data_IF_132365828717
#
_entry.id   IF_132365828717
#
_cell.length_a   1.000
_cell.length_b   1.000
_cell.length_c   1.000
_cell.angle_alpha   90.00
_cell.angle_beta   90.00
_cell.angle_gamma   90.00
#
_symmetry.space_group_name_H-M   'P 1'
#
loop_
_entity.id
_entity.type
_entity.pdbx_description
1 polymer ?
#
# COMPACT_ATOMS: atom_id res chain seq x y z
N UNK A 1 -44.52 16.40 39.76
CA UNK A 1 -44.93 17.72 40.08
C UNK A 1 -45.39 18.37 39.57
N UNK A 2 -46.68 19.02 39.76
CA UNK A 2 -47.58 19.73 38.43
C UNK A 2 -46.85 21.24 37.98
N UNK A 3 -46.57 21.68 37.59
CA UNK A 3 -45.49 22.72 37.09
C UNK A 3 -46.23 23.21 36.17
N UNK A 4 -46.37 25.15 35.59
CA UNK A 4 -46.67 25.99 34.86
C UNK A 4 -45.68 26.02 33.77
N UNK A 5 -45.45 25.99 32.63
CA UNK A 5 -44.81 26.68 31.62
C UNK A 5 -44.20 28.59 32.25
N UNK A 6 -45.46 28.94 32.52
CA UNK A 6 -45.57 30.54 33.04
C UNK A 6 -45.35 30.49 34.74
N UNK A 7 -44.87 31.85 35.34
CA UNK A 7 -44.55 31.79 36.55
C UNK A 7 -46.68 31.34 37.43
N UNK A 8 -46.30 30.88 38.65
CA UNK A 8 -47.66 30.12 39.11
C UNK A 8 -48.02 31.34 40.02
N UNK A 9 -47.47 32.82 40.07
CA UNK A 9 -48.84 33.42 40.17
C UNK A 9 -49.68 34.40 39.14
N UNK A 10 -49.14 33.61 37.86
CA UNK A 10 -50.53 34.05 36.93
C UNK A 10 -51.27 33.14 37.04
N UNK A 11 -51.92 32.14 38.14
CA UNK A 11 -52.83 31.16 38.52
C UNK A 11 -53.45 32.70 39.20
N UNK A 12 -53.49 33.20 40.14
CA UNK A 12 -54.03 34.13 40.43
C UNK A 12 -54.54 35.48 39.38
N UNK A 13 -54.02 35.79 38.41
CA UNK A 13 -54.81 36.66 37.40
C UNK A 13 -55.65 35.78 36.42
N UNK A 14 -55.34 34.22 36.67
CA UNK A 14 -56.57 33.42 36.01
C UNK A 14 -57.91 33.23 36.82
N UNK A 15 -57.63 33.75 38.18
CA UNK A 15 -58.93 33.29 38.78
C UNK A 15 -59.37 35.14 38.68
N UNK A 16 -58.73 35.73 38.98
CA UNK A 16 -59.07 37.43 38.78
C UNK A 16 -60.05 37.88 37.45
N UNK A 17 -59.63 36.80 36.16
CA UNK A 17 -60.16 37.23 35.28
C UNK A 17 -61.65 36.20 34.74
N UNK A 18 -61.75 35.34 35.26
CA UNK A 18 -62.60 34.82 35.72
C UNK A 18 -63.67 35.40 37.10
N UNK A 19 -63.25 36.13 37.60
CA UNK A 19 -63.67 36.41 39.17
C UNK A 19 -64.87 37.76 38.06
N UNK A 20 -63.62 38.66 37.55
CA UNK A 20 -64.24 40.02 36.82
C UNK A 20 -64.89 39.72 35.49
N UNK A 21 -64.90 38.63 34.82
CA UNK A 21 -66.00 38.30 33.57
C UNK A 21 -67.34 37.70 34.51
N UNK A 22 -67.46 37.11 35.80
CA UNK A 22 -68.38 36.22 36.00
C UNK A 22 -69.46 37.51 36.58
N UNK A 23 -68.49 38.31 37.20
CA UNK A 23 -69.22 39.54 37.74
C UNK A 23 -69.74 40.58 36.63
N UNK A 24 -69.42 40.79 35.48
CA UNK A 24 -69.77 41.82 35.07
C UNK A 24 -70.94 40.99 34.36
N UNK A 25 -70.95 39.91 33.64
CA UNK A 25 -71.95 39.15 33.11
C UNK A 25 -73.20 39.01 34.09
N UNK A 26 -73.01 38.57 35.13
CA UNK A 26 -74.38 38.43 36.49
C UNK A 26 -74.23 39.77 37.18
N UNK A 27 -73.90 41.07 37.04
CA UNK A 27 -74.30 42.15 37.89
C UNK A 27 -75.43 42.29 37.59
N UNK A 28 -76.00 42.21 35.85
CA UNK A 28 -77.22 42.87 35.56
C UNK A 28 -78.49 42.37 35.89
N UNK A 29 -79.62 43.08 35.76
CA UNK A 29 -80.90 42.23 36.22
C UNK A 29 -81.36 41.49 35.58
N UNK A 30 -81.31 39.69 35.99
CA UNK A 30 -81.37 38.48 35.60
C UNK A 30 -83.42 38.61 35.63
N UNK A 31 -83.64 38.10 34.88
CA UNK A 31 -85.49 37.14 35.58
C UNK A 31 -85.30 35.89 36.04
N UNK A 32 -84.03 35.81 36.61
CA UNK A 32 -84.11 34.13 37.74
C UNK A 32 -84.54 34.88 38.84
N UNK A 33 -84.22 33.78 40.14
CA UNK A 33 -83.67 34.20 41.35
C UNK A 33 -82.55 33.91 42.18
N UNK A 34 -82.22 34.96 42.63
CA UNK A 34 -80.92 35.29 43.30
C UNK A 34 -79.85 34.47 43.23
N UNK A 35 -80.36 33.34 43.48
CA UNK A 35 -79.45 31.65 44.01
C UNK A 35 -78.88 31.04 42.93
N UNK A 36 -79.76 31.37 42.04
CA UNK A 36 -79.48 30.53 40.35
C UNK A 36 -78.81 31.68 39.83
N UNK A 37 -79.15 32.72 39.89
CA UNK A 37 -77.88 33.61 39.54
C UNK A 37 -76.20 33.79 39.94
N UNK A 38 -76.26 33.47 41.61
CA UNK A 38 -74.89 33.03 41.93
C UNK A 38 -74.32 31.80 41.68
N UNK A 39 -75.24 30.34 41.83
CA UNK A 39 -74.76 29.30 40.77
C UNK A 39 -74.19 29.01 39.60
N UNK A 40 -75.00 30.07 38.83
CA UNK A 40 -74.29 30.49 37.45
C UNK A 40 -73.33 30.92 37.69
N UNK A 41 -73.43 32.14 37.85
CA UNK A 41 -71.87 33.47 38.26
C UNK A 41 -70.52 32.01 38.71
N UNK A 42 -70.82 31.56 39.76
CA UNK A 42 -70.06 30.28 40.39
C UNK A 42 -69.41 29.67 39.60
N UNK A 43 -70.54 28.88 38.59
CA UNK A 43 -69.96 27.74 37.31
C UNK A 43 -69.00 28.53 36.53
N UNK A 44 -69.81 30.06 36.11
CA UNK A 44 -68.75 30.49 35.25
C UNK A 44 -67.38 30.72 35.36
N UNK A 45 -67.11 30.97 36.72
CA UNK A 45 -66.37 31.22 37.37
C UNK A 45 -65.00 30.59 36.69
N UNK A 46 -65.60 29.29 37.61
CA UNK A 46 -64.81 27.86 37.54
C UNK A 46 -64.42 27.51 36.16
N UNK A 47 -65.62 27.72 35.14
CA UNK A 47 -64.80 27.51 33.62
C UNK A 47 -63.95 28.17 33.12
N UNK A 48 -64.10 29.80 33.20
CA UNK A 48 -63.25 30.46 33.02
C UNK A 48 -61.85 30.55 33.18
N UNK A 49 -61.81 30.61 34.84
CA UNK A 49 -60.70 30.86 35.39
C UNK A 49 -59.97 29.31 34.66
N UNK A 50 -60.69 28.24 34.82
CA UNK A 50 -60.22 26.84 34.35
C UNK A 50 -59.39 27.03 32.65
N UNK A 51 -60.20 27.35 32.13
CA UNK A 51 -59.92 27.59 30.66
C UNK A 51 -58.35 28.22 30.77
N UNK A 52 -58.60 29.80 31.54
CA UNK A 52 -57.48 30.50 31.19
C UNK A 52 -56.44 29.68 32.40
N UNK A 53 -56.40 28.63 33.14
CA UNK A 53 -55.28 27.79 33.77
C UNK A 53 -54.67 26.66 32.62
N UNK A 54 -55.60 26.49 31.60
CA UNK A 54 -54.88 25.31 30.69
C UNK A 54 -54.22 26.21 29.97
N UNK A 55 -54.51 27.58 29.59
CA UNK A 55 -53.96 28.21 28.52
C UNK A 55 -52.29 28.99 28.92
N UNK A 56 -52.47 28.41 30.26
CA UNK A 56 -50.46 28.36 30.80
C UNK A 56 -49.99 27.18 31.05
N UNK A 57 -50.48 26.46 29.96
CA UNK A 57 -50.35 24.87 29.40
C UNK A 57 -49.64 23.95 30.71
N UNK A 58 -50.14 23.43 31.65
CA UNK A 58 -49.79 22.83 32.56
C UNK A 58 -49.16 21.41 32.25
N UNK A 59 -47.74 20.99 32.76
CA UNK A 59 -47.65 19.99 32.52
C UNK A 59 -46.59 18.92 33.43
N UNK A 60 -46.87 17.69 33.77
CA UNK A 60 -46.49 16.98 35.08
C UNK A 60 -44.95 16.49 34.69
N UNK A 61 -43.93 16.72 35.01
CA UNK A 61 -42.73 16.43 35.23
C UNK A 61 -42.51 15.32 36.41
N UNK A 62 -42.44 14.07 35.44
CA UNK A 62 -41.56 13.11 36.15
C UNK A 62 -40.18 12.85 35.79
N UNK A 63 -39.31 12.61 37.67
CA UNK A 63 -38.03 12.18 37.09
C UNK A 63 -38.13 10.86 37.41
N UNK A 64 -37.17 9.99 36.69
CA UNK A 64 -36.81 8.70 36.86
C UNK A 64 -35.48 8.50 37.13
N UNK A 65 -35.05 8.34 38.29
CA UNK A 65 -33.52 7.86 38.79
C UNK A 65 -33.53 6.38 38.43
N UNK A 66 -32.37 6.38 37.82
CA UNK A 66 -31.77 5.00 37.30
C UNK A 66 -30.03 4.66 38.43
N UNK A 67 -30.18 3.64 38.44
CA UNK A 67 -29.01 3.23 39.26
C UNK A 67 -28.27 2.61 38.15
N UNK A 68 -27.16 2.70 37.30
CA UNK A 68 -26.33 2.06 36.47
C UNK A 68 -24.87 1.36 37.10
N UNK A 69 -25.33 0.15 36.77
CA UNK A 69 -23.96 -0.88 37.34
C UNK A 69 -22.82 -0.05 37.01
N UNK A 70 -21.43 -0.14 37.47
CA UNK A 70 -20.19 -0.23 36.80
C UNK A 70 -19.92 -0.77 35.73
N UNK A 71 -19.73 -0.55 34.89
CA UNK A 71 -18.83 -1.28 33.73
C UNK A 71 -17.63 -1.91 33.65
N UNK A 72 -16.84 -3.14 34.07
CA UNK A 72 -15.74 -3.08 33.71
C UNK A 72 -15.53 -4.33 32.16
N UNK A 73 -14.55 -4.00 31.63
CA UNK A 73 -13.92 -4.36 30.14
C UNK A 73 -12.31 -5.22 30.35
N UNK A 74 -13.24 -6.24 29.77
CA UNK A 74 -11.14 -7.24 30.05
C UNK A 74 -11.12 -7.12 28.06
N UNK A 75 -10.07 -6.14 28.14
CA UNK A 75 -9.46 -5.55 26.89
C UNK A 75 -8.33 -7.07 26.26
N UNK A 76 -8.64 -7.87 25.64
CA UNK A 76 -8.15 -9.25 25.42
C UNK A 76 -7.22 -8.98 23.91
N UNK A 77 -6.03 -9.00 23.99
CA UNK A 77 -4.87 -8.89 22.69
C UNK A 77 -4.83 -9.88 22.33
N UNK A 78 -5.93 -10.57 21.25
CA UNK A 78 -5.52 -11.71 20.59
C UNK A 78 -4.91 -12.02 19.46
N UNK A 79 -3.89 -11.39 19.20
CA UNK A 79 -2.82 -11.52 18.44
C UNK A 79 -1.91 -12.68 18.34
N UNK A 80 -1.51 -13.04 17.04
CA UNK A 80 -0.92 -14.07 16.56
C UNK A 80 0.41 -14.00 17.51
N UNK A 81 1.15 -13.21 18.41
CA UNK A 81 2.31 -12.62 19.11
C UNK A 81 1.82 -13.41 20.26
N UNK A 82 0.68 -13.10 20.82
CA UNK A 82 0.78 -14.06 22.26
C UNK A 82 1.19 -15.68 22.71
N UNK A 83 0.54 -16.16 21.20
CA UNK A 83 0.09 -17.37 21.11
C UNK A 83 1.69 -18.05 20.77
N UNK A 84 2.33 -16.99 20.37
CA UNK A 84 3.70 -17.86 20.04
C UNK A 84 4.86 -17.64 20.84
N UNK A 85 4.99 -16.51 21.82
CA UNK A 85 5.66 -15.82 22.81
C UNK A 85 5.11 -16.05 24.09
N UNK A 86 3.54 -16.08 24.65
CA UNK A 86 3.59 -16.89 25.70
C UNK A 86 3.74 -18.55 26.11
N UNK A 87 4.29 -18.79 26.85
CA UNK A 87 4.15 -20.25 27.57
C UNK A 87 3.11 -21.14 27.04
N UNK A 88 2.63 -22.16 26.75
CA UNK A 88 1.15 -22.69 26.85
C UNK A 88 0.97 -22.90 28.67
N UNK A 89 1.33 -23.07 29.49
CA UNK A 89 0.78 -23.36 30.73
C UNK A 89 0.05 -21.69 30.96
N UNK A 90 0.37 -20.84 30.69
CA UNK A 90 0.45 -18.88 30.89
C UNK A 90 -0.92 -19.02 30.29
N UNK A 91 -0.76 -19.26 29.08
CA UNK A 91 -2.00 -19.24 27.88
C UNK A 91 -3.54 -20.24 28.50
N UNK A 92 -2.99 -21.11 29.20
CA UNK A 92 -4.32 -21.93 29.92
C UNK A 92 -4.50 -21.64 30.74
N UNK A 93 -3.55 -20.98 31.82
CA UNK A 93 -4.22 -20.27 33.09
C UNK A 93 -4.93 -18.90 33.01
N UNK A 94 -4.41 -18.24 31.73
CA UNK A 94 -4.93 -17.17 31.28
C UNK A 94 -6.30 -17.26 30.94
N UNK A 95 -6.88 -18.35 29.99
CA UNK A 95 -7.92 -18.71 29.23
C UNK A 95 -8.78 -19.20 30.01
N UNK A 96 -8.18 -20.20 31.55
CA UNK A 96 -9.43 -20.68 32.74
C UNK A 96 -9.35 -19.16 33.57
N UNK A 97 -8.78 -18.48 33.85
CA UNK A 97 -8.62 -17.22 34.75
C UNK A 97 -9.52 -16.05 34.12
N UNK A 98 -9.58 -15.91 32.92
CA UNK A 98 -10.84 -14.66 32.35
C UNK A 98 -12.43 -15.22 32.62
N UNK A 99 -12.73 -16.23 32.65
CA UNK A 99 -13.94 -16.51 32.85
C UNK A 99 -13.96 -16.44 34.65
N UNK A 100 -13.57 -17.14 35.59
CA UNK A 100 -13.42 -16.63 36.38
C UNK A 100 -13.12 -15.30 37.36
N UNK A 101 -12.31 -14.67 36.59
CA UNK A 101 -12.20 -13.03 36.94
C UNK A 101 -13.51 -12.29 36.49
N UNK A 102 -14.25 -12.64 35.40
CA UNK A 102 -15.53 -12.30 34.91
C UNK A 102 -16.62 -12.50 35.78
N UNK A 103 -16.65 -13.95 36.48
CA UNK A 103 -17.46 -14.61 37.30
C UNK A 103 -17.55 -13.71 38.59
N UNK A 104 -16.57 -13.63 39.48
CA UNK A 104 -16.31 -13.03 40.62
C UNK A 104 -16.20 -11.03 40.60
N UNK A 105 -16.15 -10.57 39.74
CA UNK A 105 -16.83 -8.89 38.87
C UNK A 105 -18.12 -9.07 39.08
N UNK A 106 -18.66 -10.25 38.33
CA UNK A 106 -20.11 -9.82 38.22
C UNK A 106 -20.79 -10.37 39.49
N UNK A 107 -20.11 -11.18 40.52
CA UNK A 107 -20.59 -11.08 41.91
C UNK A 107 -20.54 -9.90 42.74
N UNK A 108 -19.47 -9.28 42.76
CA UNK A 108 -19.24 -7.87 42.76
C UNK A 108 -20.23 -7.06 42.28
N UNK A 109 -20.93 -7.11 41.91
CA UNK A 109 -22.19 -6.22 41.04
C UNK A 109 -21.72 -5.68 40.03
N UNK A 110 -20.44 -5.72 39.28
CA UNK A 110 -19.81 -5.22 37.85
C UNK A 110 -20.72 -5.93 36.87
N UNK A 111 -20.43 -5.13 36.01
CA UNK A 111 -21.50 -5.48 34.71
C UNK A 111 -19.60 -5.79 34.07
N UNK A 112 -19.18 -6.92 33.30
CA UNK A 112 -17.94 -7.41 32.77
C UNK A 112 -18.53 -7.58 31.30
N UNK A 113 -17.83 -6.72 30.35
CA UNK A 113 -17.64 -7.15 29.05
C UNK A 113 -16.58 -7.73 28.40
N UNK A 114 -16.38 -8.70 27.38
CA UNK A 114 -14.76 -8.67 27.39
C UNK A 114 -14.83 -8.13 25.92
N UNK A 115 -13.45 -7.94 25.59
CA UNK A 115 -13.45 -7.29 23.85
C UNK A 115 -12.16 -7.69 23.38
N UNK A 116 -11.57 -7.99 21.98
CA UNK A 116 -10.54 -8.37 21.00
C UNK A 116 -10.07 -7.32 20.48
N UNK A 117 -8.91 -7.79 19.70
CA UNK A 117 -8.58 -6.58 18.20
C UNK A 117 -9.32 -6.79 17.05
N UNK A 118 -10.26 -8.07 17.24
CA UNK A 118 -10.93 -8.14 15.84
C UNK A 118 -12.61 -7.92 16.06
N UNK A 119 -13.04 -8.39 17.33
CA UNK A 119 -14.51 -8.77 17.71
C UNK A 119 -14.81 -7.40 18.82
N UNK A 120 -15.86 -6.86 19.00
CA UNK A 120 -16.82 -6.72 20.07
C UNK A 120 -17.73 -7.75 20.54
N UNK A 121 -17.09 -8.07 21.70
CA UNK A 121 -18.22 -8.58 22.73
C UNK A 121 -17.57 -10.88 21.85
N UNK A 122 -16.86 -11.07 22.93
CA UNK A 122 -16.69 -12.19 22.71
C UNK A 122 -16.38 -13.38 24.19
N UNK A 123 -17.10 -14.59 24.45
CA UNK A 123 -17.45 -15.16 25.82
C UNK A 123 -16.18 -15.63 25.97
N UNK A 124 -15.00 -15.47 26.96
CA UNK A 124 -13.84 -15.64 27.31
C UNK A 124 -13.36 -16.92 26.81
N UNK A 125 -14.07 -17.76 26.75
CA UNK A 125 -13.74 -19.11 26.40
C UNK A 125 -13.50 -19.47 24.52
N UNK A 126 -13.84 -18.84 24.36
CA UNK A 126 -14.09 -18.55 22.78
C UNK A 126 -12.70 -17.37 21.80
N UNK A 127 -11.52 -17.08 23.17
CA UNK A 127 -10.09 -16.56 22.54
C UNK A 127 -9.74 -17.42 21.72
N UNK A 128 -9.25 -16.87 20.43
CA UNK A 128 -8.53 -17.20 19.22
C UNK A 128 -7.73 -16.40 18.77
N UNK A 129 -6.00 -16.87 19.36
CA UNK A 129 -4.76 -15.90 19.12
C UNK A 129 -5.08 -15.76 17.41
N UNK A 130 -5.28 -15.43 16.66
CA UNK A 130 -5.15 -15.27 15.26
C UNK A 130 -5.34 -14.29 14.37
N UNK A 131 -5.24 -13.10 15.90
CA UNK A 131 -5.30 -10.95 15.23
C UNK A 131 -3.79 -11.26 14.47
N UNK A 132 -3.67 -10.67 13.61
CA UNK A 132 -2.69 -10.50 12.18
C UNK A 132 -1.71 -9.10 12.92
N UNK A 133 -2.14 -8.60 13.79
CA UNK A 133 -1.87 -6.59 13.79
C UNK A 133 -2.75 -6.60 15.56
N UNK A 134 -1.71 -5.87 16.06
CA UNK A 134 -2.25 -5.04 17.15
C UNK A 134 -2.17 -3.38 17.79
N UNK A 135 -3.21 -3.31 17.36
CA UNK A 135 -4.05 -1.64 17.17
C UNK A 135 -4.37 -1.70 19.48
N UNK A 136 -3.75 -1.62 20.00
CA UNK A 136 -4.18 -1.44 21.49
C UNK A 136 -4.64 -0.10 21.68
N UNK A 137 -4.49 0.99 20.99
CA UNK A 137 -5.25 2.32 20.99
C UNK A 137 -6.84 2.34 20.31
N UNK A 138 -6.82 1.54 19.35
CA UNK A 138 -8.22 1.11 18.84
C UNK A 138 -8.82 0.40 19.73
N UNK A 139 -8.36 -0.79 20.35
CA UNK A 139 -9.18 -1.48 21.61
C UNK A 139 -9.38 -0.68 22.41
N UNK A 140 -8.70 0.23 22.94
CA UNK A 140 -8.73 1.22 24.08
C UNK A 140 -9.73 2.34 23.81
N UNK A 141 -9.80 2.32 22.57
CA UNK A 141 -10.51 3.90 22.08
C UNK A 141 -12.37 3.34 21.73
N UNK A 142 -12.09 2.06 21.61
CA UNK A 142 -13.76 1.25 21.09
C UNK A 142 -14.31 0.85 22.10
N UNK A 143 -13.08 0.73 23.28
CA UNK A 143 -13.99 0.57 24.72
C UNK A 143 -14.60 1.95 25.21
N UNK A 144 -14.14 2.33 24.90
CA UNK A 144 -14.46 4.18 25.45
C UNK A 144 -15.92 4.47 25.08
N UNK A 145 -16.04 4.30 23.44
CA UNK A 145 -16.60 4.91 22.67
C UNK A 145 -18.35 3.92 22.96
N UNK A 146 -18.18 2.54 23.47
CA UNK A 146 -19.25 1.49 23.48
C UNK A 146 -19.58 1.73 24.32
N UNK A 147 -19.39 2.25 25.54
CA UNK A 147 -19.30 2.22 27.03
C UNK A 147 -19.38 4.12 27.37
N UNK A 148 -19.35 4.93 26.36
CA UNK A 148 -19.52 6.35 26.85
C UNK A 148 -21.09 6.81 27.24
N UNK A 149 -21.98 5.96 27.10
CA UNK A 149 -23.68 6.42 27.89
C UNK A 149 -23.47 5.70 28.89
N UNK A 150 -22.26 4.96 29.34
CA UNK A 150 -22.56 3.87 30.57
C UNK A 150 -21.37 4.30 31.52
N UNK A 151 -21.08 4.09 33.13
CA UNK A 151 -20.41 3.96 33.94
C UNK A 151 -19.33 3.32 33.36
N UNK A 152 -18.55 3.17 32.54
CA UNK A 152 -16.94 2.55 32.86
C UNK A 152 -16.27 3.00 33.92
N UNK A 153 -15.78 1.91 34.93
CA UNK A 153 -15.18 1.49 35.76
C UNK A 153 -13.87 1.49 35.67
N UNK A 154 -13.23 0.28 35.09
CA UNK A 154 -12.30 0.51 34.26
C UNK A 154 -11.69 -0.58 33.13
N UNK A 155 -10.72 -0.55 32.77
CA UNK A 155 -10.09 -1.49 31.86
C UNK A 155 -9.51 -2.55 32.11
N UNK A 156 -8.97 -3.72 31.94
CA UNK A 156 -8.26 -4.72 32.61
C UNK A 156 -7.75 -5.35 31.09
N UNK A 157 -6.46 -4.42 30.73
CA UNK A 157 -5.58 -4.87 29.55
C UNK A 157 -5.18 -6.03 29.51
N UNK A 158 -4.53 -6.92 28.70
CA UNK A 158 -4.22 -8.35 28.57
C UNK A 158 -3.36 -8.25 27.21
N UNK A 159 -2.01 -8.02 27.49
CA UNK A 159 -1.33 -7.83 26.32
C UNK A 159 0.30 -8.28 26.58
N UNK A 160 0.90 -8.45 25.89
CA UNK A 160 2.65 -7.90 25.26
C UNK A 160 2.83 -7.36 25.32
N UNK A 161 2.10 -6.05 24.97
CA UNK A 161 2.41 -4.28 25.06
C UNK A 161 3.01 -3.88 24.20
N UNK A 162 3.33 -5.29 22.91
CA UNK A 162 3.96 -4.05 21.53
C UNK A 162 2.94 -4.21 20.76
N UNK A 163 2.70 -2.83 20.16
CA UNK A 163 1.87 -2.22 19.34
C UNK A 163 2.20 -2.56 17.96
N UNK A 164 1.86 -2.95 16.86
CA UNK A 164 2.50 -2.69 15.23
C UNK A 164 1.76 -2.12 14.55
N UNK A 165 0.26 -1.35 14.51
CA UNK A 165 -0.42 -0.80 14.12
C UNK A 165 -1.20 0.06 14.85
N UNK A 166 -1.31 1.24 14.65
CA UNK A 166 -1.96 2.58 15.38
C UNK A 166 -0.74 3.06 16.03
N UNK A 167 -1.72 4.07 17.07
CA UNK A 167 -0.50 5.09 17.99
C UNK A 167 -0.29 4.07 19.46
N UNK A 168 0.68 4.49 19.80
CA UNK A 168 0.73 3.61 20.87
C UNK A 168 -0.26 4.29 21.91
N UNK A 169 -0.50 2.89 23.01
CA UNK A 169 -1.65 3.84 23.84
C UNK A 169 -1.21 4.88 25.09
N UNK A 170 0.13 4.84 25.14
CA UNK A 170 1.05 6.04 26.29
C UNK A 170 0.80 7.41 25.68
N UNK A 171 0.52 7.54 24.22
CA UNK A 171 0.20 8.70 23.92
C UNK A 171 -1.04 9.70 23.78
N UNK A 172 -1.94 8.36 24.52
CA UNK A 172 -3.55 8.68 24.19
C UNK A 172 -3.73 8.85 25.80
N UNK A 173 -4.69 9.96 26.11
CA UNK A 173 -5.73 9.71 26.82
C UNK A 173 -7.21 9.16 27.16
N UNK A 174 -6.47 8.64 28.43
CA UNK A 174 -8.18 7.65 28.50
C UNK A 174 -8.45 8.10 29.77
N UNK A 175 -10.09 8.11 29.67
CA UNK A 175 -10.62 9.16 31.01
C UNK A 175 -11.27 7.70 32.17
N UNK A 176 -10.61 6.50 32.27
CA UNK A 176 -10.66 5.59 32.91
C UNK A 176 -9.34 4.86 32.91
N UNK A 177 -9.17 4.03 34.57
CA UNK A 177 -8.04 3.51 34.98
C UNK A 177 -7.59 2.09 34.08
N UNK A 178 -7.03 1.85 33.38
CA UNK A 178 -6.14 0.66 32.91
C UNK A 178 -5.44 -0.25 33.77
N UNK A 179 -6.08 -1.66 34.11
CA UNK A 179 -5.16 -2.38 34.30
C UNK A 179 -4.44 -3.33 33.49
N UNK A 180 -3.27 -3.30 33.59
CA UNK A 180 -2.74 -4.22 32.54
C UNK A 180 -1.91 -5.63 33.07
N UNK A 181 -2.57 -6.55 32.73
CA UNK A 181 -1.82 -7.92 32.92
C UNK A 181 -0.93 -8.26 32.13
N UNK A 182 0.53 -8.08 31.59
CA UNK A 182 1.45 -8.62 31.12
C UNK A 182 1.67 -10.12 30.45
N UNK A 183 1.80 -10.62 29.48
CA UNK A 183 1.96 -11.62 29.06
C UNK A 183 3.50 -11.85 28.19
N UNK A 184 4.16 -12.77 28.26
CA UNK A 184 5.00 -13.29 27.80
C UNK A 184 6.29 -13.92 28.20
N UNK A 185 7.33 -14.18 28.05
CA UNK A 185 8.36 -14.91 28.60
C UNK A 185 9.46 -13.86 28.74
N UNK A 186 10.31 -13.52 29.43
CA UNK A 186 10.90 -12.71 29.91
C UNK A 186 12.70 -13.00 29.46
N UNK A 187 12.41 -14.27 29.30
CA UNK A 187 14.23 -15.10 29.01
C UNK A 187 14.33 -14.78 27.66
N UNK A 188 15.66 -14.10 27.62
CA UNK A 188 15.96 -13.86 26.16
C UNK A 188 16.28 -14.95 25.39
N UNK A 189 15.42 -15.58 24.36
CA UNK A 189 15.86 -16.46 23.36
C UNK A 189 16.44 -16.08 22.30
N UNK A 190 17.20 -17.66 21.79
CA UNK A 190 18.38 -17.86 20.74
C UNK A 190 17.51 -17.26 19.35
N UNK A 191 17.73 -16.53 18.56
CA UNK A 191 16.73 -16.40 17.17
C UNK A 191 18.01 -16.03 16.04
N UNK A 192 17.86 -15.96 14.84
CA UNK A 192 18.28 -15.85 13.60
C UNK A 192 16.91 -15.40 13.10
N UNK A 193 17.73 -14.16 12.04
CA UNK A 193 16.29 -13.72 11.52
C UNK A 193 17.11 -12.86 10.10
N UNK A 194 16.17 -12.43 8.94
CA UNK A 194 16.75 -12.12 8.35
C UNK A 194 15.38 -10.50 8.40
N UNK A 195 16.59 -9.38 8.62
CA UNK A 195 15.84 -8.16 9.57
C UNK A 195 15.54 -7.03 8.24
N UNK A 196 16.87 -7.19 6.70
CA UNK A 196 16.15 -6.69 6.00
C UNK A 196 16.86 -7.31 4.59
N UNK A 197 16.64 -6.66 3.16
CA UNK A 197 17.02 -6.60 2.30
C UNK A 197 16.88 -6.13 1.10
N UNK A 198 18.32 -5.01 0.95
CA UNK A 198 18.23 -4.43 0.06
C UNK A 198 18.58 -5.00 -0.95
N UNK A 199 18.29 -4.25 -2.40
CA UNK A 199 18.06 -4.59 -3.79
C UNK A 199 17.72 -3.55 -4.82
N UNK A 200 18.20 -3.43 -6.20
CA UNK A 200 17.66 -2.49 -7.45
C UNK A 200 16.57 -3.28 -7.70
N UNK A 201 15.49 -2.54 -7.66
CA UNK A 201 13.88 -2.92 -8.40
C UNK A 201 14.01 -3.73 -9.75
N UNK A 202 14.98 -3.09 -10.80
CA UNK A 202 15.11 -2.90 -11.65
C UNK A 202 16.72 -3.58 -11.92
N UNK A 203 17.24 -4.72 -12.84
CA UNK A 203 18.20 -5.10 -13.34
C UNK A 203 18.12 -5.07 -14.57
N UNK A 204 19.22 -5.25 -15.77
CA UNK A 204 19.77 -5.33 -17.09
C UNK A 204 20.16 -6.56 -17.58
N UNK A 205 19.23 -7.20 -18.26
CA UNK A 205 19.46 -8.87 -18.55
C UNK A 205 20.84 -8.44 -19.01
N UNK A 206 22.03 -10.07 -18.42
CA UNK A 206 23.25 -10.11 -18.71
C UNK A 206 24.47 -9.53 -18.10
N UNK A 207 23.84 -8.79 -17.15
CA UNK A 207 24.62 -7.80 -16.18
C UNK A 207 24.84 -8.27 -14.64
N UNK A 208 25.45 -8.45 -13.72
CA UNK A 208 25.76 -8.62 -12.69
C UNK A 208 25.06 -7.73 -11.11
N UNK A 209 24.48 -8.24 -10.64
CA UNK A 209 23.57 -6.97 -9.62
C UNK A 209 24.29 -7.77 -7.85
N UNK A 210 24.19 -6.27 -7.30
CA UNK A 210 23.95 -6.94 -5.70
C UNK A 210 22.68 -6.97 -5.35
N UNK A 211 22.43 -8.34 -4.37
CA UNK A 211 21.44 -8.36 -3.30
C UNK A 211 22.04 -8.25 -2.22
N UNK A 212 21.93 -7.45 -1.12
CA UNK A 212 22.01 -7.62 0.26
C UNK A 212 21.27 -7.91 1.03
N UNK A 213 21.82 -8.85 2.26
CA UNK A 213 21.01 -9.36 3.17
C UNK A 213 21.43 -8.52 4.51
N UNK A 214 20.69 -8.59 5.60
CA UNK A 214 20.72 -8.14 7.03
C UNK A 214 20.60 -9.20 7.94
N UNK A 215 21.62 -9.93 8.34
CA UNK A 215 21.15 -10.79 9.21
C UNK A 215 21.13 -10.17 10.98
N UNK A 216 20.01 -10.17 11.53
CA UNK A 216 19.92 -10.03 12.68
C UNK A 216 19.63 -11.38 13.57
N UNK A 217 21.00 -11.24 14.73
CA UNK A 217 21.07 -13.17 15.65
C UNK A 217 21.18 -12.30 17.03
N UNK A 218 20.50 -13.13 17.81
CA UNK A 218 20.57 -13.01 19.14
C UNK A 218 21.23 -14.35 19.84
N UNK A 219 21.99 -14.82 20.82
CA UNK A 219 22.20 -15.64 21.52
C UNK A 219 23.32 -16.96 20.74
N UNK A 220 23.85 -16.52 19.09
CA UNK A 220 24.56 -17.35 18.20
C UNK A 220 26.02 -16.24 17.73
N UNK A 221 26.12 -15.32 18.86
CA UNK A 221 27.07 -14.70 18.40
C UNK A 221 28.82 -15.72 18.90
N UNK A 222 29.70 -15.26 17.89
CA UNK A 222 30.95 -16.63 18.18
C UNK A 222 30.78 -17.23 16.89
N UNK A 223 29.59 -17.89 16.48
CA UNK A 223 28.91 -18.78 15.49
C UNK A 223 29.30 -18.14 14.12
N UNK A 224 28.45 -19.10 12.60
CA UNK A 224 28.26 -18.66 12.07
C UNK A 224 26.88 -19.20 11.50
N UNK A 225 26.31 -18.39 10.49
CA UNK A 225 24.91 -18.85 9.99
C UNK A 225 25.35 -18.73 8.39
N UNK A 226 24.22 -19.86 7.57
CA UNK A 226 24.60 -20.08 6.09
C UNK A 226 23.27 -19.22 5.70
N UNK A 227 23.30 -18.47 4.82
CA UNK A 227 22.53 -17.79 3.86
C UNK A 227 22.32 -18.06 2.74
N UNK A 228 21.11 -18.54 2.35
CA UNK A 228 21.20 -18.76 0.55
C UNK A 228 20.09 -17.86 -0.46
N UNK A 229 20.49 -17.21 -1.66
CA UNK A 229 19.46 -17.20 -2.75
C UNK A 229 18.81 -18.25 -3.11
N UNK A 230 17.33 -18.28 -3.39
CA UNK A 230 16.46 -19.33 -4.34
C UNK A 230 15.98 -18.33 -5.01
N UNK A 231 15.83 -19.03 -6.31
CA UNK A 231 14.81 -18.48 -7.35
C UNK A 231 13.77 -19.86 -7.67
N UNK A 232 12.49 -20.07 -8.09
CA UNK A 232 11.96 -20.62 -8.18
C UNK A 232 12.46 -22.03 -7.66
N UNK A 233 12.67 -22.72 -6.05
CA UNK A 233 13.43 -22.98 -5.32
C UNK A 233 14.42 -23.81 -5.75
N UNK A 234 15.28 -23.55 -6.72
CA UNK A 234 16.65 -23.80 -7.08
C UNK A 234 17.59 -23.03 -5.87
N UNK A 235 18.62 -23.29 -5.66
CA UNK A 235 19.86 -22.36 -5.02
C UNK A 235 20.27 -21.95 -5.86
N UNK A 236 20.48 -20.48 -6.08
CA UNK A 236 21.43 -19.58 -6.83
C UNK A 236 23.05 -19.31 -6.46
N UNK A 237 22.91 -19.14 -5.12
CA UNK A 237 23.92 -18.82 -4.57
C UNK A 237 23.85 -19.33 -2.62
N UNK A 238 24.68 -19.83 -2.16
CA UNK A 238 24.97 -19.84 -0.66
C UNK A 238 26.01 -19.08 -0.41
N UNK A 239 25.91 -19.16 1.01
CA UNK A 239 27.52 -17.97 1.66
C UNK A 239 27.17 -18.17 2.83
N UNK A 240 28.30 -18.99 3.81
CA UNK A 240 28.71 -18.83 5.16
C UNK A 240 28.98 -17.66 5.98
N UNK A 241 28.36 -16.91 6.56
CA UNK A 241 28.49 -15.61 7.13
C UNK A 241 28.81 -15.58 8.75
N UNK A 242 30.55 -15.14 9.21
CA UNK A 242 30.83 -15.38 10.88
C UNK A 242 29.47 -14.43 11.11
N UNK A 243 29.43 -14.66 12.52
CA UNK A 243 28.34 -14.02 13.66
C UNK A 243 29.25 -13.53 14.73
N UNK A 244 30.09 -12.39 14.70
CA UNK A 244 31.01 -11.89 15.52
C UNK A 244 30.23 -11.42 16.82
N UNK A 245 31.34 -11.43 17.96
CA UNK A 245 30.70 -11.20 19.14
C UNK A 245 30.78 -9.76 19.32
N UNK A 246 29.71 -9.55 20.36
CA UNK A 246 29.50 -7.69 20.22
C UNK A 246 28.88 -7.29 19.49
N UNK A 247 28.50 -8.02 18.22
CA UNK A 247 27.22 -7.09 17.36
C UNK A 247 26.27 -7.71 17.07
N UNK A 248 25.15 -7.76 17.01
CA UNK A 248 23.56 -7.93 16.95
C UNK A 248 22.92 -8.18 15.26
N UNK A 249 23.97 -7.22 14.45
CA UNK A 249 23.54 -7.12 13.05
C UNK A 249 25.03 -7.49 12.18
N UNK A 250 24.93 -8.04 11.06
CA UNK A 250 25.74 -8.35 9.99
C UNK A 250 24.83 -8.15 8.95
N UNK A 251 26.00 -7.73 7.77
CA UNK A 251 25.33 -7.34 6.17
C UNK A 251 26.22 -8.13 5.34
N UNK A 252 25.80 -9.34 4.52
CA UNK A 252 26.00 -9.66 3.38
C UNK A 252 25.80 -9.74 1.86
N UNK A 253 26.51 -9.31 1.18
CA UNK A 253 25.80 -9.07 -0.53
C UNK A 253 25.96 -9.92 -1.64
N UNK A 254 25.13 -10.81 -2.12
CA UNK A 254 25.04 -11.90 -3.25
C UNK A 254 25.20 -10.62 -3.94
N UNK A 255 26.19 -11.64 -5.45
CA UNK A 255 26.36 -10.34 -6.81
C UNK A 255 25.51 -11.80 -7.67
N UNK A 256 24.52 -11.61 -8.25
CA UNK A 256 23.28 -12.36 -9.08
C UNK A 256 23.53 -11.95 -10.51
N UNK A 257 23.60 -13.36 -11.68
CA UNK A 257 23.65 -12.69 -12.69
C UNK A 257 22.12 -12.59 -13.34
N UNK A 258 21.83 -11.23 -13.56
CA UNK A 258 20.25 -10.91 -14.02
C UNK A 258 20.02 -12.09 -15.95
N UNK A 259 18.91 -12.69 -15.32
CA UNK A 259 18.51 -13.49 -16.40
C UNK A 259 17.98 -13.09 -17.80
N UNK A 260 17.22 -13.75 -18.78
CA UNK A 260 15.96 -12.96 -19.60
C UNK A 260 14.99 -11.86 -18.97
N UNK A 261 14.89 -10.85 -19.87
CA UNK A 261 14.05 -10.00 -19.78
C UNK A 261 12.29 -10.67 -18.75
N UNK A 262 11.96 -9.63 -17.82
CA UNK A 262 10.61 -10.45 -16.94
C UNK A 262 10.62 -9.86 -15.96
N UNK A 263 9.70 -10.18 -14.81
CA UNK A 263 9.52 -10.24 -13.44
C UNK A 263 10.42 -11.01 -12.79
N UNK A 264 11.40 -11.18 -11.71
CA UNK A 264 12.19 -12.49 -10.74
C UNK A 264 11.62 -12.35 -9.45
N UNK A 265 11.10 -13.33 -8.88
CA UNK A 265 11.25 -13.55 -7.30
C UNK A 265 12.36 -14.05 -7.15
N UNK A 266 13.24 -13.31 -5.55
CA UNK A 266 14.16 -14.14 -5.28
C UNK A 266 13.75 -13.94 -3.80
N UNK A 267 14.01 -15.31 -3.53
CA UNK A 267 13.70 -16.09 -2.04
C UNK A 267 14.96 -15.78 -1.20
N UNK A 268 15.38 -15.07 -0.59
CA UNK A 268 16.63 -14.97 0.90
C UNK A 268 16.92 -15.60 1.79
N UNK A 269 17.63 -16.89 1.99
CA UNK A 269 16.72 -17.60 3.39
C UNK A 269 18.07 -17.60 4.14
N UNK A 270 18.01 -17.48 5.15
CA UNK A 270 19.04 -18.10 7.10
C UNK A 270 18.49 -19.44 6.76
N UNK A 271 19.82 -20.41 6.83
CA UNK A 271 19.31 -21.43 7.35
C UNK A 271 19.02 -21.95 8.89
N UNK A 272 18.00 -22.56 9.05
CA UNK A 272 17.67 -22.34 10.45
C UNK A 272 18.52 -23.50 11.33
N UNK A 273 18.79 -22.70 12.56
CA UNK A 273 19.80 -23.24 13.57
C UNK A 273 19.22 -24.02 14.74
N UNK A 274 19.83 -24.81 15.78
CA UNK A 274 19.48 -25.42 16.43
C UNK A 274 19.52 -24.45 18.07
N UNK A 275 17.98 -24.91 18.60
CA UNK A 275 18.10 -23.66 19.22
C UNK A 275 17.57 -22.64 19.10
N UNK A 276 16.84 -22.10 18.12
CA UNK A 276 16.21 -20.96 17.32
C UNK A 276 14.86 -20.97 17.79
N UNK A 277 14.33 -19.86 17.79
CA UNK A 277 13.33 -19.68 18.51
C UNK A 277 11.95 -19.84 17.33
N UNK A 278 12.34 -18.75 16.37
CA UNK A 278 11.29 -19.16 15.36
C UNK A 278 12.27 -19.35 13.48
N UNK A 279 11.81 -20.29 13.24
CA UNK A 279 11.92 -20.00 11.60
C UNK A 279 11.20 -19.36 10.52
N UNK A 280 10.32 -18.52 11.17
CA UNK A 280 9.76 -17.77 10.15
C UNK A 280 9.85 -16.31 9.62
N UNK A 281 10.81 -16.07 10.28
CA UNK A 281 11.58 -14.97 9.79
C UNK A 281 12.53 -15.05 9.61
N UNK A 282 13.08 -16.06 9.03
CA UNK A 282 14.51 -16.27 8.05
C UNK A 282 14.27 -16.47 6.55
N UNK A 283 13.23 -15.71 6.21
CA UNK A 283 12.95 -15.61 4.75
C UNK A 283 12.49 -14.47 4.44
N UNK A 284 12.75 -13.72 3.21
CA UNK A 284 12.30 -12.22 2.81
C UNK A 284 12.53 -12.56 1.66
N UNK A 285 11.64 -11.88 0.76
CA UNK A 285 11.71 -12.35 -0.78
C UNK A 285 11.54 -10.46 -1.67
N UNK A 286 12.85 -10.82 -2.60
CA UNK A 286 12.83 -9.64 -3.41
C UNK A 286 12.05 -9.69 -4.90
N UNK A 287 11.71 -8.89 -5.35
CA UNK A 287 10.88 -8.52 -6.73
C UNK A 287 11.65 -7.87 -7.66
N UNK A 288 12.23 -8.58 -8.51
CA UNK A 288 13.40 -7.81 -9.69
C UNK A 288 12.60 -7.66 -10.98
N UNK A 289 12.82 -6.59 -11.44
CA UNK A 289 11.96 -6.26 -12.91
C UNK A 289 13.26 -6.24 -13.59
N UNK A 290 13.69 -7.76 -14.49
CA UNK A 290 14.70 -7.86 -15.45
C UNK A 290 14.50 -6.82 -16.67
N UNK A 291 14.95 -5.92 -17.13
CA UNK A 291 14.55 -5.43 -18.95
C UNK A 291 15.91 -5.89 -19.76
N UNK A 292 15.92 -5.64 -20.93
CA UNK A 292 16.70 -5.75 -21.98
C UNK A 292 17.92 -4.64 -21.76
N UNK A 293 18.75 -5.64 -21.46
CA UNK A 293 20.14 -4.45 -21.81
C UNK A 293 20.26 -3.25 -23.01
N UNK A 294 21.14 -2.22 -22.73
CA UNK A 294 21.27 -1.10 -24.14
C UNK A 294 21.56 -2.57 -25.41
N UNK A 295 21.00 -1.55 -26.48
CA UNK A 295 21.37 -2.73 -27.73
C UNK A 295 22.75 -2.00 -28.55
N UNK A 296 23.56 -2.93 -28.73
CA UNK A 296 24.33 -2.66 -29.16
C UNK A 296 24.09 -1.81 -30.86
N UNK A 297 24.17 -1.29 -31.30
CA UNK A 297 24.14 -0.61 -32.95
C UNK A 297 25.60 -0.45 -33.43
N UNK A 298 25.98 -1.03 -34.96
CA UNK A 298 26.95 -0.95 -35.45
C UNK A 298 26.21 0.27 -36.70
N UNK A 299 26.92 1.67 -36.89
CA UNK A 299 26.94 2.38 -37.49
C UNK A 299 27.97 2.46 -38.63
N UNK A 300 27.95 1.79 -39.83
CA UNK A 300 28.97 1.61 -41.04
C UNK A 300 29.21 2.71 -42.20
N UNK A 301 29.70 3.22 -42.40
CA UNK A 301 29.57 4.21 -43.72
C UNK A 301 31.09 3.85 -44.75
N UNK A 302 30.83 3.97 -46.27
CA UNK A 302 31.83 3.93 -47.08
C UNK A 302 32.43 4.76 -47.27
N UNK A 303 32.18 6.02 -46.79
CA UNK A 303 33.09 7.91 -46.82
C UNK A 303 32.87 8.45 -45.26
N UNK A 304 33.47 9.66 -44.84
CA UNK A 304 32.25 10.23 -43.97
C UNK A 304 31.79 10.79 -44.83
N UNK A 305 29.90 10.97 -44.40
CA UNK A 305 29.14 11.42 -44.86
C UNK A 305 28.33 12.31 -43.35
N UNK A 306 27.60 13.58 -43.74
CA UNK A 306 26.44 14.02 -43.24
C UNK A 306 25.83 13.13 -42.17
N UNK A 307 24.90 12.24 -43.41
CA UNK A 307 24.16 11.33 -43.26
C UNK A 307 24.35 10.66 -41.76
N UNK A 308 25.77 10.21 -41.72
CA UNK A 308 26.39 9.62 -40.94
C UNK A 308 26.28 10.44 -39.28
N UNK A 309 26.76 11.43 -39.17
CA UNK A 309 26.20 12.49 -38.25
C UNK A 309 24.88 12.29 -37.85
N UNK A 310 23.69 12.99 -38.99
CA UNK A 310 22.18 12.82 -38.62
C UNK A 310 22.06 11.26 -37.79
N UNK A 311 22.05 10.12 -38.60
CA UNK A 311 21.92 8.86 -37.98
C UNK A 311 22.56 8.63 -36.49
N UNK A 312 24.18 8.83 -36.28
CA UNK A 312 24.68 9.04 -34.90
C UNK A 312 23.64 9.47 -33.95
N UNK A 313 23.86 11.17 -34.39
CA UNK A 313 22.77 12.43 -33.57
C UNK A 313 21.26 11.50 -33.17
N UNK A 314 20.75 10.50 -33.77
CA UNK A 314 19.18 10.24 -33.71
C UNK A 314 19.21 8.97 -33.04
N UNK A 315 20.73 7.69 -33.18
CA UNK A 315 20.50 6.71 -32.45
C UNK A 315 20.99 7.17 -30.97
N UNK A 316 22.09 8.06 -31.02
CA UNK A 316 22.50 8.75 -29.47
C UNK A 316 21.21 9.33 -28.78
N UNK A 317 20.20 9.69 -28.73
CA UNK A 317 19.14 10.70 -28.83
C UNK A 317 18.85 9.73 -27.50
N UNK A 318 18.70 8.25 -27.75
CA UNK A 318 18.20 7.54 -26.80
C UNK A 318 18.95 6.27 -26.09
N UNK A 319 19.01 6.82 -25.14
CA UNK A 319 20.11 6.30 -24.12
C UNK A 319 19.80 4.96 -23.98
N UNK A 320 19.00 3.92 -24.04
CA UNK A 320 19.05 2.60 -24.68
C UNK A 320 19.64 2.09 -25.73
N UNK A 321 20.75 3.03 -26.64
CA UNK A 321 21.34 2.24 -27.20
C UNK A 321 23.25 2.60 -27.00
N UNK A 322 23.94 1.74 -27.89
CA UNK A 322 25.47 1.79 -27.57
C UNK A 322 25.67 1.44 -28.69
N UNK A 323 26.41 2.63 -29.26
CA UNK A 323 26.62 2.89 -31.11
C UNK A 323 28.19 3.22 -30.94
N UNK A 324 28.61 1.88 -32.33
CA UNK A 324 29.80 2.31 -32.59
C UNK A 324 29.49 2.37 -34.23
N UNK A 325 30.59 3.77 -34.79
CA UNK A 325 31.02 4.07 -35.49
C UNK A 325 32.10 3.59 -36.65
N UNK A 326 31.90 3.37 -37.11
CA UNK A 326 32.95 2.84 -38.87
C UNK A 326 32.97 3.15 -39.49
N UNK A 327 33.88 4.27 -40.42
CA UNK A 327 33.49 4.51 -41.99
C UNK A 327 34.73 4.01 -42.63
N UNK A 328 35.01 3.40 -43.47
CA UNK A 328 35.24 2.29 -44.30
C UNK A 328 36.73 3.34 -44.80
N UNK A 329 37.87 2.86 -45.02
CA UNK A 329 39.57 3.90 -44.60
C UNK A 329 39.44 4.76 -44.26
N UNK A 330 38.70 5.24 -42.61
CA UNK A 330 38.86 6.38 -41.84
C UNK A 330 39.03 5.78 -40.68
N UNK A 331 39.72 6.21 -39.60
CA UNK A 331 39.94 5.38 -38.35
C UNK A 331 40.49 4.11 -38.16
N UNK A 332 39.77 3.60 -36.79
CA UNK A 332 40.51 2.64 -36.41
C UNK A 332 39.06 1.63 -37.07
N UNK A 333 39.93 -0.23 -37.19
CA UNK A 333 39.18 -0.68 -38.09
C UNK A 333 37.88 -1.05 -36.70
N UNK A 334 36.83 -1.95 -37.27
CA UNK A 334 36.06 -2.43 -35.86
C UNK A 334 37.03 -3.49 -34.88
N UNK A 335 36.97 -3.36 -34.11
CA UNK A 335 37.90 -4.59 -33.20
C UNK A 335 37.41 -5.88 -33.48
N UNK A 336 38.30 -6.97 -33.46
CA UNK A 336 38.17 -8.25 -33.73
C UNK A 336 36.75 -9.32 -32.76
N UNK A 337 36.89 -8.66 -31.54
CA UNK A 337 36.20 -8.66 -30.74
C UNK A 337 34.37 -7.92 -30.41
N UNK A 338 34.64 -7.19 -31.05
CA UNK A 338 33.17 -6.62 -31.38
C UNK A 338 31.66 -6.88 -31.55
N UNK A 339 30.98 -6.86 -30.66
CA UNK A 339 30.00 -7.32 -31.22
C UNK A 339 28.51 -6.56 -30.98
N UNK A 340 27.43 -6.88 -31.56
CA UNK A 340 26.33 -5.52 -32.54
C UNK A 340 25.04 -6.39 -32.46
N UNK A 341 24.37 -6.07 -32.21
CA UNK A 341 23.10 -6.68 -31.96
C UNK A 341 22.12 -6.39 -33.03
N UNK A 342 22.08 -5.35 -34.28
CA UNK A 342 21.76 -4.51 -35.38
C UNK A 342 23.02 -3.95 -35.92
N UNK A 343 22.90 -3.71 -37.32
CA UNK A 343 23.52 -2.36 -38.22
C UNK A 343 22.95 -1.97 -38.81
N UNK A 344 23.75 -0.84 -39.17
CA UNK A 344 22.86 -0.17 -40.14
C UNK A 344 24.17 0.70 -41.00
N UNK A 345 24.23 0.48 -42.95
CA UNK A 345 25.13 0.20 -43.55
C UNK A 345 24.52 0.97 -44.95
N UNK A 346 25.81 2.61 -44.46
CA UNK A 346 25.04 3.63 -45.49
C UNK A 346 26.38 3.53 -46.36
N UNK A 347 25.89 3.55 -47.53
CA UNK A 347 26.51 2.96 -48.92
C UNK A 347 26.93 1.99 -49.18
N UNK A 348 26.97 0.86 -48.49
CA UNK A 348 28.08 -0.64 -48.31
C UNK A 348 26.38 -1.38 -48.90
N UNK A 349 26.71 -2.19 -49.68
CA UNK A 349 28.25 -2.10 -50.63
C UNK A 349 29.09 -0.94 -51.43
N UNK A 350 30.23 -0.51 -51.58
CA UNK A 350 30.44 0.90 -52.18
C UNK A 350 30.95 0.36 -53.45
N UNK A 351 31.26 0.89 -54.54
CA UNK A 351 31.72 0.74 -55.63
C UNK A 351 32.88 1.30 -55.35
N UNK A 352 34.09 0.37 -55.75
CA UNK A 352 34.98 0.45 -55.64
C UNK A 352 35.82 -0.82 -54.32
N UNK A 353 34.75 -1.05 -53.77
CA UNK A 353 34.61 -2.41 -53.02
C UNK A 353 35.39 -2.01 -51.60
N UNK A 354 35.46 -0.81 -51.40
CA UNK A 354 35.35 -0.12 -50.31
C UNK A 354 34.21 -1.06 -48.88
N UNK A 355 35.06 -1.23 -47.29
CA UNK A 355 34.19 -2.09 -46.37
C UNK A 355 33.98 -3.37 -46.45
N UNK A 356 34.25 -4.05 -47.56
CA UNK A 356 34.06 -5.41 -48.02
C UNK A 356 34.36 -6.14 -46.81
N UNK A 357 35.09 -6.03 -45.98
CA UNK A 357 35.82 -6.97 -44.70
C UNK A 357 34.41 -6.50 -43.72
N UNK A 358 33.92 -5.53 -43.66
CA UNK A 358 33.53 -5.23 -42.50
C UNK A 358 31.53 -5.69 -43.29
N UNK A 359 31.35 -5.55 -44.50
CA UNK A 359 30.16 -6.33 -44.86
C UNK A 359 30.25 -7.63 -44.33
N UNK A 360 31.94 -8.67 -44.80
CA UNK A 360 31.54 -9.76 -44.61
C UNK A 360 31.39 -10.27 -43.25
N UNK A 361 31.61 -9.36 -42.14
CA UNK A 361 31.92 -9.45 -40.87
C UNK A 361 30.21 -9.16 -40.08
N UNK A 362 29.47 -7.81 -40.75
CA UNK A 362 27.78 -7.98 -41.01
C UNK A 362 27.17 -8.95 -40.98
N UNK A 363 27.74 -9.91 -42.04
CA UNK A 363 26.80 -11.14 -42.61
C UNK A 363 27.65 -11.93 -42.06
N UNK A 364 28.65 -11.82 -41.60
CA UNK A 364 29.07 -13.21 -40.03
C UNK A 364 28.15 -13.35 -39.05
N UNK A 365 28.17 -11.99 -38.36
CA UNK A 365 27.09 -12.03 -36.93
C UNK A 365 25.54 -12.16 -37.65
N UNK A 366 25.40 -12.48 -38.71
CA UNK A 366 23.90 -13.19 -38.38
C UNK A 366 22.97 -12.21 -38.00
N UNK A 367 22.84 -10.40 -37.98
CA UNK A 367 22.19 -9.58 -37.55
C UNK A 367 21.07 -8.81 -38.25
N UNK A 368 20.28 -8.48 -37.67
CA UNK A 368 19.03 -7.67 -38.70
C UNK A 368 19.93 -6.64 -39.33
N UNK A 369 19.76 -6.17 -40.46
CA UNK A 369 20.82 -4.82 -41.06
C UNK A 369 19.20 -3.84 -41.92
N UNK A 370 20.03 -2.48 -41.40
CA UNK A 370 19.55 -1.62 -42.30
C UNK A 370 20.38 -0.91 -43.56
N UNK A 371 19.96 -1.15 -44.73
CA UNK A 371 20.85 -0.47 -45.88
C UNK A 371 20.29 1.17 -46.07
N UNK A 372 21.39 1.65 -45.92
CA UNK A 372 21.10 3.05 -46.80
C UNK A 372 21.73 3.53 -48.08
N UNK A 373 21.07 2.96 -49.15
CA UNK A 373 22.25 2.65 -50.66
C UNK A 373 21.95 4.34 -50.98
N UNK A 374 22.85 4.91 -52.26
CA UNK A 374 22.45 6.03 -52.83
C UNK A 374 23.75 5.94 -53.80
N UNK A 375 24.52 6.64 -54.35
CA UNK A 375 24.95 7.32 -55.75
C UNK A 375 26.58 6.07 -55.36
N UNK A 376 26.80 6.16 -54.46
CA UNK A 376 28.26 5.33 -54.50
C UNK A 376 28.21 3.86 -53.67
N UNK A 377 26.73 3.61 -54.02
CA UNK A 377 26.75 2.10 -53.92
C UNK A 377 26.45 0.95 -54.93
N UNK A 378 27.17 0.27 -54.95
CA UNK A 378 27.28 -1.13 -55.81
C UNK A 378 25.83 -1.74 -55.54
N UNK A 379 25.07 -0.99 -56.23
CA UNK A 379 23.58 -1.98 -56.40
C UNK A 379 23.78 -3.15 -57.20
N UNK A 380 24.77 -3.56 -57.91
CA UNK A 380 24.80 -5.33 -58.47
C UNK A 380 25.40 -6.45 -57.02
N UNK A 381 26.56 -5.71 -56.52
CA UNK A 381 26.49 -6.34 -55.06
C UNK A 381 25.70 -6.39 -54.35
N UNK A 382 24.94 -5.00 -53.85
CA UNK A 382 23.41 -5.45 -53.08
C UNK A 382 22.90 -6.14 -53.42
N UNK A 383 22.02 -6.32 -54.53
CA UNK A 383 21.78 -7.51 -55.02
C UNK A 383 22.06 -8.89 -54.84
N UNK A 384 23.27 -9.09 -55.01
CA UNK A 384 23.72 -10.54 -54.70
C UNK A 384 23.45 -10.61 -52.79
N UNK A 385 23.68 -9.75 -52.35
CA UNK A 385 22.87 -10.32 -50.91
C UNK A 385 21.57 -10.85 -50.37
N UNK A 386 20.87 -10.70 -51.56
CA UNK A 386 19.53 -11.30 -51.24
C UNK A 386 19.28 -10.51 -49.84
N UNK A 387 18.75 -9.64 -49.93
CA UNK A 387 18.76 -8.47 -48.64
C UNK A 387 16.71 -8.35 -48.87
N UNK A 388 16.35 -8.91 -49.68
CA UNK A 388 14.96 -9.36 -49.62
C UNK A 388 14.08 -7.98 -50.72
N UNK A 389 14.68 -7.11 -51.07
CA UNK A 389 15.07 -5.42 -51.91
C UNK A 389 15.89 -5.76 -53.21
N UNK A 390 15.53 -6.43 -54.38
CA UNK A 390 16.34 -5.75 -55.54
C UNK A 390 16.23 -4.27 -56.40
N UNK A 391 17.20 -3.91 -56.79
CA UNK A 391 17.54 -1.86 -57.24
C UNK A 391 18.14 -2.63 -58.31
N UNK A 392 17.08 -1.62 -59.31
CA UNK A 392 17.97 -1.63 -60.64
C UNK A 392 17.64 -0.31 -61.43
N UNK A 393 18.91 0.65 -61.10
CA UNK A 393 18.70 2.07 -61.36
C UNK A 393 18.75 1.74 -63.09
N UNK A 394 17.68 2.71 -63.63
CA UNK A 394 17.85 3.24 -64.90
C UNK A 394 18.29 4.65 -64.90
N UNK A 395 19.00 5.18 -65.58
CA UNK A 395 20.09 5.86 -66.24
C UNK A 395 20.58 6.63 -64.82
N UNK A 396 21.21 7.33 -65.29
CA UNK A 396 21.69 8.96 -64.13
C UNK A 396 21.15 9.79 -63.58
N UNK A 397 20.28 9.94 -64.64
CA UNK A 397 19.39 10.93 -64.02
C UNK A 397 18.23 11.08 -62.64
N UNK A 398 18.63 11.80 -61.59
CA UNK A 398 18.29 12.04 -60.24
C UNK A 398 17.12 12.68 -60.28
N UNK A 399 15.84 12.37 -59.54
CA UNK A 399 14.39 13.23 -59.28
C UNK A 399 14.57 13.52 -57.66
N UNK A 400 14.18 14.48 -57.35
CA UNK A 400 13.97 14.50 -55.86
C UNK A 400 12.53 13.91 -55.25
N UNK A 401 12.62 12.99 -54.41
CA UNK A 401 11.72 11.82 -54.13
C UNK A 401 10.91 12.14 -52.48
N UNK A 402 9.76 12.87 -52.28
CA UNK A 402 8.93 11.90 -51.08
C UNK A 402 8.93 11.09 -50.11
N UNK A 403 8.80 10.69 -49.22
CA UNK A 403 8.57 9.11 -48.38
C UNK A 403 7.13 9.09 -48.47
N UNK A 404 6.75 7.73 -49.10
CA UNK A 404 5.59 7.22 -48.88
C UNK A 404 5.23 5.98 -48.33
N UNK A 405 4.99 6.55 -46.93
CA UNK A 405 4.26 5.08 -46.44
C UNK A 405 3.59 3.78 -46.99
N UNK A 406 4.04 2.64 -46.65
CA UNK A 406 3.16 1.77 -47.46
C UNK A 406 2.05 1.14 -46.32
N UNK A 407 0.95 1.26 -46.55
CA UNK A 407 -0.39 0.95 -45.66
C UNK A 407 -0.55 -0.71 -45.63
N UNK A 408 -0.15 -1.04 -46.75
CA UNK A 408 -0.02 -2.53 -46.83
C UNK A 408 1.36 -3.34 -45.50
N UNK A 409 2.23 -2.66 -45.20
CA UNK A 409 3.29 -3.15 -44.48
C UNK A 409 2.71 -3.28 -42.71
N UNK A 410 2.22 -4.50 -42.61
CA UNK A 410 2.45 -4.86 -41.63
C UNK A 410 2.96 -5.14 -40.42
N UNK A 411 3.53 -5.64 -40.59
CA UNK A 411 5.29 -5.96 -39.72
C UNK A 411 5.73 -4.53 -39.14
N UNK A 412 5.54 -3.31 -39.54
CA UNK A 412 6.14 -2.38 -38.81
C UNK A 412 5.04 -1.13 -39.07
N UNK A 413 3.86 -0.96 -37.90
CA UNK A 413 2.77 0.04 -38.04
C UNK A 413 3.25 1.32 -37.69
N UNK A 414 3.40 2.21 -38.35
CA UNK A 414 3.67 3.64 -38.33
C UNK A 414 2.37 3.96 -37.91
N UNK A 415 2.51 4.62 -36.82
CA UNK A 415 1.47 5.36 -35.83
C UNK A 415 0.71 7.03 -36.43
N UNK A 416 -0.14 6.99 -36.26
CA UNK A 416 -0.77 8.65 -37.21
C UNK A 416 -0.41 9.77 -37.32
N UNK A 417 0.60 10.46 -36.43
CA UNK A 417 1.68 11.04 -36.25
C UNK A 417 2.69 10.90 -37.09
N UNK A 418 3.51 9.85 -36.72
CA UNK A 418 4.72 9.64 -37.88
C UNK A 418 4.45 9.61 -39.24
N UNK A 419 3.06 9.36 -39.99
CA UNK A 419 2.41 9.12 -41.23
C UNK A 419 2.37 10.60 -41.54
N UNK A 420 1.77 11.62 -40.61
CA UNK A 420 1.47 12.83 -40.79
C UNK A 420 3.21 13.92 -41.00
N UNK A 421 3.73 13.62 -40.85
CA UNK A 421 5.24 14.04 -40.73
C UNK A 421 6.15 13.97 -42.10
N UNK A 422 5.99 12.54 -42.17
CA UNK A 422 6.76 12.25 -43.54
C UNK A 422 6.28 13.06 -44.88
N UNK A 423 4.91 13.36 -44.79
CA UNK A 423 4.27 14.54 -46.02
C UNK A 423 4.80 16.03 -45.74
N UNK A 424 5.48 16.02 -44.08
CA UNK A 424 6.31 17.50 -43.93
C UNK A 424 7.96 17.29 -44.44
N UNK A 425 8.57 16.49 -44.77
CA UNK A 425 9.71 16.42 -44.75
C UNK A 425 9.90 16.97 -46.31
N UNK A 426 10.85 17.64 -46.37
CA UNK A 426 11.71 18.06 -47.73
C UNK A 426 11.88 16.76 -48.64
N UNK A 427 11.48 17.22 -49.84
CA UNK A 427 12.04 15.71 -50.95
C UNK A 427 13.62 15.36 -51.25
N UNK A 428 13.91 14.32 -51.10
CA UNK A 428 14.96 14.12 -51.29
C UNK A 428 15.60 13.81 -52.02
#
# INVERSE_FOLDING_TARGET
MLSTAYSPWFILLCLAVGAGYAALLYSAQAPWSRAINYALAGLRFVVVSFLCFLLLSPFIKTTTTRTEAPTVVLAVDNSQSISLFTPKPALDQLTTGLPQLANTLREKGFRVETRTLTKSSIAPDSLRFTASRTDLNQLLSDSREANAERNLAGVVLVSDGLVNQGQEPQFSEFNFPIFSVALGDTIAKRDLRLTDLVYNRVAFSGNKFPLEAEIGYEGYAGGAATVEVREGGRVLESRRVALPSGRRRIKTTFQLTAPAPGKRRYEVRVLPQAGEFTALNNTRTAFIEVVKGKLRVLLAGAAPHPDLKALRAAILANNNFDLTLVVAGVGAPLPASASFDVAVLHQLPARGGLGQELLARVRAARVPVLYVLGAQSDYAAYNQLNAGLSVQPRGAQTDEVTPLPNPGFARFPLDEASRRRFGQYPPV
#
